data_IF_346886362599
#
_entry.id   IF_346886362599
#
_cell.length_a   1.000
_cell.length_b   1.000
_cell.length_c   1.000
_cell.angle_alpha   90.00
_cell.angle_beta   90.00
_cell.angle_gamma   90.00
#
_symmetry.space_group_name_H-M   'P 1'
#
loop_
_entity.id
_entity.type
_entity.pdbx_description
1 polymer ?
#
# COMPACT_ATOMS: atom_id res chain seq x y z
N UNK A 1 -6.94 -2.03 -9.76
CA UNK A 1 -6.28 -0.47 -10.25
C UNK A 1 -5.42 -0.85 -11.25
N UNK A 2 -5.35 0.25 -12.69
CA UNK A 2 -5.01 0.28 -13.40
C UNK A 2 -3.50 1.00 -13.44
N UNK A 3 -2.37 0.57 -13.42
CA UNK A 3 -0.75 1.56 -12.66
C UNK A 3 -1.14 3.06 -13.12
N UNK A 4 -1.50 3.29 -14.43
CA UNK A 4 -2.27 4.87 -14.96
C UNK A 4 -3.02 5.45 -13.99
N UNK A 5 -4.06 4.69 -13.50
CA UNK A 5 -4.55 5.41 -12.77
C UNK A 5 -4.27 5.64 -11.71
N UNK A 6 -3.24 4.65 -10.90
CA UNK A 6 -2.26 4.56 -9.49
C UNK A 6 -1.79 5.87 -9.71
N UNK A 7 -0.94 6.10 -10.86
CA UNK A 7 0.09 7.19 -10.96
C UNK A 7 -0.71 8.55 -10.49
N UNK A 8 -2.02 8.75 -11.82
CA UNK A 8 -2.59 9.61 -11.46
C UNK A 8 -3.41 10.25 -10.32
N UNK A 9 -4.05 9.15 -9.71
CA UNK A 9 -4.40 9.57 -7.81
C UNK A 9 -3.25 9.67 -7.26
N UNK A 10 -2.02 9.83 -7.66
CA UNK A 10 -0.87 10.14 -6.16
C UNK A 10 -0.40 11.58 -6.84
N UNK A 11 -0.75 11.56 -8.15
CA UNK A 11 -0.30 13.18 -8.43
C UNK A 11 -1.32 13.81 -8.25
N UNK A 12 -2.92 13.85 -8.26
CA UNK A 12 -3.62 14.71 -7.56
C UNK A 12 -3.48 14.89 -6.60
N UNK A 13 -3.02 14.02 -5.31
CA UNK A 13 -2.40 13.98 -3.87
C UNK A 13 -1.26 15.17 -3.85
N UNK A 14 -0.89 14.99 -4.68
CA UNK A 14 0.66 16.57 -4.71
C UNK A 14 1.95 15.51 -4.64
N UNK A 15 1.97 14.18 -4.72
CA UNK A 15 2.79 13.66 -4.89
C UNK A 15 4.05 13.29 -5.69
N UNK A 16 5.06 13.90 -5.49
CA UNK A 16 6.09 14.14 -6.47
C UNK A 16 6.17 12.82 -7.27
N UNK A 17 6.47 13.11 -8.40
CA UNK A 17 6.96 12.14 -9.85
C UNK A 17 8.30 10.78 -9.20
N UNK A 18 8.92 11.63 -8.37
CA UNK A 18 10.32 10.87 -7.96
C UNK A 18 9.94 9.80 -6.57
N UNK A 19 9.03 10.22 -5.47
CA UNK A 19 8.23 9.20 -4.63
C UNK A 19 7.20 7.84 -5.25
N UNK A 20 6.62 8.69 -6.46
CA UNK A 20 5.76 7.49 -7.42
C UNK A 20 6.73 6.43 -7.96
N UNK A 21 7.85 7.19 -8.39
CA UNK A 21 8.84 6.10 -9.21
C UNK A 21 9.19 4.97 -7.86
N UNK A 22 9.80 5.64 -6.71
CA UNK A 22 10.54 4.95 -6.05
C UNK A 22 9.52 4.03 -5.09
N UNK A 23 8.18 4.48 -4.59
CA UNK A 23 7.28 3.22 -4.44
C UNK A 23 6.30 2.41 -5.41
N UNK A 24 6.25 3.02 -6.13
CA UNK A 24 5.88 2.14 -7.87
C UNK A 24 6.80 0.98 -8.68
N UNK A 25 8.03 1.48 -7.98
CA UNK A 25 9.16 0.53 -8.74
C UNK A 25 9.21 1.34 -10.46
N UNK A 26 8.97 2.30 -10.65
CA UNK A 26 8.70 2.44 -12.10
C UNK A 26 10.23 3.05 -12.46
N UNK A 27 10.45 3.44 -13.77
CA UNK A 27 11.55 4.68 -13.94
C UNK A 27 10.94 5.73 -13.86
N UNK A 28 12.17 6.79 -13.03
CA UNK A 28 11.02 7.97 -13.01
C UNK A 28 10.84 8.72 -14.60
N UNK A 29 11.46 8.60 -15.74
CA UNK A 29 11.12 8.97 -16.89
C UNK A 29 9.72 8.42 -17.16
N UNK A 30 9.25 7.31 -16.98
CA UNK A 30 8.08 6.69 -17.50
C UNK A 30 7.25 7.16 -16.44
N UNK A 31 7.42 7.84 -15.48
CA UNK A 31 5.95 7.99 -14.65
C UNK A 31 6.07 9.74 -14.76
N UNK A 32 7.09 10.52 -15.05
CA UNK A 32 7.04 11.90 -15.62
C UNK A 32 6.59 11.91 -17.13
N UNK A 33 6.72 10.77 -17.87
CA UNK A 33 5.61 10.55 -19.08
C UNK A 33 4.11 10.69 -19.28
N UNK A 34 3.90 9.85 -18.00
CA UNK A 34 2.43 9.31 -17.67
C UNK A 34 1.92 10.26 -17.03
N UNK A 35 2.14 11.25 -16.39
CA UNK A 35 1.87 12.12 -15.96
C UNK A 35 1.68 12.99 -16.56
N UNK A 36 2.82 13.59 -17.64
CA UNK A 36 2.32 14.31 -18.72
C UNK A 36 1.24 14.03 -19.71
N UNK A 37 1.41 12.94 -20.09
CA UNK A 37 0.32 12.32 -21.09
C UNK A 37 -1.70 12.49 -20.24
N UNK A 38 -1.61 12.24 -19.13
CA UNK A 38 -2.70 12.65 -18.32
C UNK A 38 -3.16 14.16 -17.72
N UNK A 39 -2.07 14.73 -18.11
CA UNK A 39 -2.16 16.03 -17.22
C UNK A 39 -2.30 17.21 -18.76
N UNK A 40 -2.48 16.42 -19.72
CA UNK A 40 -2.62 17.16 -21.21
C UNK A 40 -3.93 17.89 -21.44
N UNK A 41 -4.61 18.30 -20.39
CA UNK A 41 -5.21 19.55 -21.60
C UNK A 41 -4.23 20.76 -22.03
N UNK A 42 -4.37 20.41 -23.31
CA UNK A 42 -3.13 21.44 -23.70
C UNK A 42 -3.03 23.41 -23.53
N UNK A 43 -3.23 23.46 -22.73
CA UNK A 43 -2.72 25.31 -22.57
C UNK A 43 -1.98 24.74 -20.90
N UNK A 44 -0.71 24.66 -21.13
CA UNK A 44 0.54 25.52 -20.26
C UNK A 44 1.40 24.98 -21.01
N UNK A 45 2.63 26.05 -20.91
CA UNK A 45 3.70 26.41 -21.85
C UNK A 45 4.54 25.38 -21.48
N UNK A 46 5.70 25.09 -22.03
CA UNK A 46 6.71 24.31 -22.07
C UNK A 46 7.71 24.78 -20.58
N UNK A 47 7.89 23.78 -19.94
CA UNK A 47 8.84 24.05 -18.71
C UNK A 47 10.29 24.02 -19.43
N UNK A 48 10.92 25.17 -19.00
CA UNK A 48 12.35 25.63 -19.20
C UNK A 48 13.06 24.62 -18.58
N UNK A 49 14.16 24.33 -19.16
CA UNK A 49 15.24 23.70 -19.12
C UNK A 49 15.81 23.72 -17.78
N UNK A 50 15.14 22.64 -16.19
CA UNK A 50 15.70 22.43 -14.71
C UNK A 50 17.08 22.01 -15.09
N UNK A 51 17.94 22.33 -14.61
CA UNK A 51 19.27 21.86 -14.59
C UNK A 51 19.32 20.94 -13.82
N UNK A 52 19.64 19.54 -13.95
CA UNK A 52 20.23 18.55 -12.74
C UNK A 52 21.14 19.13 -11.93
N UNK A 53 20.46 19.17 -10.47
CA UNK A 53 20.75 18.72 -9.63
C UNK A 53 20.77 17.46 -9.32
N UNK A 54 21.16 16.40 -9.63
CA UNK A 54 21.38 14.97 -8.71
C UNK A 54 21.60 14.95 -7.38
N UNK A 55 20.61 15.40 -6.66
CA UNK A 55 20.95 16.07 -5.02
C UNK A 55 19.67 14.62 -4.91
N UNK A 56 20.22 13.74 -3.86
CA UNK A 56 19.36 12.75 -3.60
C UNK A 56 18.44 13.44 -3.12
N UNK A 57 16.74 13.94 -3.32
CA UNK A 57 15.63 14.59 -2.98
C UNK A 57 15.25 13.15 -1.61
N UNK A 58 15.48 13.74 -0.51
CA UNK A 58 15.01 13.35 1.15
C UNK A 58 13.52 12.92 0.28
N UNK A 59 12.76 11.70 0.75
CA UNK A 59 11.62 11.28 0.23
C UNK A 59 10.70 11.78 1.40
N UNK A 60 9.65 12.76 1.03
CA UNK A 60 8.55 13.25 2.03
C UNK A 60 7.53 11.65 2.51
N UNK A 61 7.63 11.06 3.46
CA UNK A 61 6.88 10.02 4.21
C UNK A 61 5.44 10.68 3.52
N UNK A 62 5.07 9.60 2.96
CA UNK A 62 3.42 9.62 2.90
C UNK A 62 2.48 8.21 3.15
N UNK A 63 1.46 8.06 3.26
CA UNK A 63 0.61 7.19 2.95
C UNK A 63 -0.83 7.16 2.92
N UNK A 64 -0.92 6.55 1.54
CA UNK A 64 -2.11 6.33 0.70
C UNK A 64 -3.18 5.05 0.42
N UNK A 65 -3.99 5.17 0.64
CA UNK A 65 -5.05 3.68 0.60
C UNK A 65 -5.99 3.83 -0.06
N UNK A 66 -6.58 2.79 -1.15
CA UNK A 66 -7.27 2.21 -2.08
C UNK A 66 -8.38 1.14 -1.04
N UNK A 67 -9.61 0.92 -0.78
CA UNK A 67 -10.03 0.53 -0.56
C UNK A 67 -11.14 -0.58 -1.42
N UNK A 68 -10.94 -1.80 -1.78
CA UNK A 68 -11.86 -2.68 -2.99
C UNK A 68 -12.83 -3.98 -1.94
N UNK A 69 -13.71 -3.99 -2.13
CA UNK A 69 -14.34 -4.94 -1.79
C UNK A 69 -15.02 -5.86 -2.35
N UNK A 70 -14.50 -7.02 -1.80
CA UNK A 70 -15.43 -8.49 -2.51
C UNK A 70 -16.16 -9.53 -1.42
N UNK A 71 -16.70 -10.12 -2.34
CA UNK A 71 -17.43 -11.29 -1.26
C UNK A 71 -17.00 -11.53 -0.35
N UNK A 72 -15.93 -12.05 -0.41
CA UNK A 72 -15.17 -12.66 0.67
C UNK A 72 -14.47 -11.86 1.71
N UNK A 73 -13.68 -11.18 1.39
CA UNK A 73 -12.39 -10.17 2.03
C UNK A 73 -11.95 -8.91 1.38
N UNK A 74 -11.72 -7.80 2.09
CA UNK A 74 -11.71 -6.41 1.53
C UNK A 74 -10.60 -5.95 2.06
N UNK A 75 -9.77 -5.34 0.69
CA UNK A 75 -8.20 -4.86 0.07
C UNK A 75 -8.17 -4.07 0.68
N UNK A 76 -7.41 -3.37 1.24
CA UNK A 76 -6.64 -2.28 1.36
C UNK A 76 -5.48 -2.35 0.30
N UNK A 77 -5.33 -1.53 -0.21
CA UNK A 77 -4.14 -1.22 -1.38
C UNK A 77 -3.56 -0.20 -0.69
N UNK A 78 -2.36 -0.42 -0.47
CA UNK A 78 -1.81 0.62 0.70
C UNK A 78 -0.32 1.11 -0.53
N UNK A 79 -0.31 2.53 -0.46
CA UNK A 79 1.48 2.92 -1.06
C UNK A 79 1.74 4.27 0.11
N UNK A 80 3.14 4.17 -0.16
CA UNK A 80 4.16 4.99 0.64
C UNK A 80 4.57 3.89 1.45
N UNK A 81 4.42 4.94 2.66
CA UNK A 81 5.66 4.59 4.22
C UNK A 81 4.52 3.92 4.99
N UNK A 82 4.84 2.59 6.00
CA UNK A 82 4.71 2.90 6.97
C UNK A 82 5.17 2.88 8.34
N UNK A 83 5.01 4.08 8.64
CA UNK A 83 6.23 5.05 9.30
C UNK A 83 5.30 5.21 10.82
N UNK A 84 5.72 5.02 12.12
CA UNK A 84 5.02 5.89 13.35
C UNK A 84 3.92 7.05 12.94
N UNK A 85 4.17 7.91 12.44
CA UNK A 85 3.30 9.06 12.23
C UNK A 85 1.71 8.41 11.54
N UNK A 86 1.60 7.46 10.62
CA UNK A 86 0.40 7.40 9.89
C UNK A 86 -0.33 6.07 10.74
N UNK A 87 0.20 5.67 11.48
CA UNK A 87 -0.13 4.46 12.58
C UNK A 87 -1.51 5.06 12.92
N UNK A 88 -2.20 6.18 13.26
CA UNK A 88 -3.56 6.64 13.43
C UNK A 88 -4.09 6.71 12.16
N UNK A 89 -3.71 6.64 10.88
CA UNK A 89 -4.27 6.69 9.84
C UNK A 89 -4.83 5.54 9.63
N UNK A 90 -3.89 4.48 9.46
CA UNK A 90 -3.62 3.14 9.65
C UNK A 90 -5.01 2.37 10.33
N UNK A 91 -4.91 2.89 11.46
CA UNK A 91 -6.10 2.47 12.58
C UNK A 91 -7.10 3.01 12.34
N UNK A 92 -8.05 4.27 12.05
CA UNK A 92 -8.41 4.83 11.23
C UNK A 92 -9.33 3.55 10.21
N UNK A 93 -8.41 3.57 9.27
CA UNK A 93 -8.70 2.97 8.13
C UNK A 93 -9.13 1.25 8.16
N UNK A 94 -8.38 0.35 9.40
CA UNK A 94 -9.14 -0.66 9.79
C UNK A 94 -10.35 -0.84 10.52
N UNK A 95 -10.27 0.01 11.54
CA UNK A 95 -11.87 0.13 12.36
C UNK A 95 -12.68 0.72 11.66
N UNK A 96 -12.90 1.53 10.10
CA UNK A 96 -13.89 1.99 9.34
C UNK A 96 -14.65 0.60 8.83
N UNK A 97 -13.59 -0.64 8.34
CA UNK A 97 -13.79 -1.87 7.69
C UNK A 97 -14.55 -2.40 8.97
N UNK A 98 -14.46 -2.96 9.93
CA UNK A 98 -14.54 -3.59 11.18
C UNK A 98 -15.70 -3.55 11.64
N UNK A 99 -16.29 -2.50 11.62
CA UNK A 99 -17.54 -1.71 12.30
C UNK A 99 -18.54 -2.00 11.03
N UNK A 100 -18.54 -2.55 9.83
CA UNK A 100 -19.00 -2.83 9.03
C UNK A 100 -19.54 -4.21 9.17
N UNK A 101 -20.73 -5.05 9.42
CA UNK A 101 -21.37 -6.47 9.57
C UNK A 101 -20.87 -7.38 8.34
N UNK A 102 -20.27 -8.36 8.29
CA UNK A 102 -20.00 -9.75 7.27
C UNK A 102 -18.74 -9.52 6.58
N UNK A 103 -17.24 -9.13 7.16
CA UNK A 103 -16.25 -8.95 6.15
C UNK A 103 -15.28 -9.87 7.30
N UNK A 104 -14.89 -11.14 6.58
CA UNK A 104 -14.40 -12.21 7.72
C UNK A 104 -12.73 -11.76 7.37
N UNK A 105 -12.76 -11.32 6.28
CA UNK A 105 -11.14 -11.45 5.77
C UNK A 105 -10.52 -9.37 5.35
N UNK A 106 -9.73 -9.19 6.30
CA UNK A 106 -8.60 -7.86 5.89
C UNK A 106 -7.86 -7.84 5.02
N UNK A 107 -7.12 -7.59 3.72
CA UNK A 107 -6.03 -8.00 2.96
C UNK A 107 -5.59 -6.66 3.14
N UNK A 108 -4.35 -6.56 3.72
CA UNK A 108 -3.87 -5.22 3.12
C UNK A 108 -2.50 -5.52 2.46
N UNK A 109 -2.70 -5.11 1.28
CA UNK A 109 -1.85 -5.21 0.06
C UNK A 109 -0.75 -3.92 0.38
N UNK A 110 0.40 -4.62 0.35
CA UNK A 110 1.57 -3.74 -0.17
C UNK A 110 2.90 -3.82 -0.72
N UNK A 111 3.23 -4.01 -1.86
CA UNK A 111 3.57 -3.90 -2.83
C UNK A 111 4.10 -2.81 -3.26
N UNK A 112 3.09 -1.39 -2.66
CA UNK A 112 3.87 -0.10 -3.32
C UNK A 112 4.36 0.38 -1.83
N UNK A 113 4.74 -0.13 -0.84
CA UNK A 113 5.12 0.32 0.51
C UNK A 113 6.72 0.16 0.14
N UNK A 114 7.21 1.81 0.28
CA UNK A 114 8.38 1.65 0.16
C UNK A 114 9.65 1.20 1.56
N UNK A 115 9.02 1.18 2.72
CA UNK A 115 9.78 1.34 3.96
C UNK A 115 8.43 1.16 5.24
N UNK A 116 8.78 -0.03 6.20
CA UNK A 116 7.96 -0.10 7.08
C UNK A 116 9.15 -0.07 8.60
N UNK A 117 8.73 0.91 9.25
CA UNK A 117 9.11 0.71 10.55
C UNK A 117 8.72 0.03 11.80
N UNK A 118 9.60 -0.26 12.61
CA UNK A 118 9.40 -1.57 13.63
C UNK A 118 7.97 -1.00 14.38
N UNK A 119 8.11 -0.02 14.78
CA UNK A 119 6.46 0.54 15.28
C UNK A 119 5.09 0.57 14.74
N UNK A 120 5.20 0.53 13.29
CA UNK A 120 4.15 0.39 13.02
C UNK A 120 3.86 -0.79 12.77
N UNK A 121 4.76 -2.01 12.02
CA UNK A 121 4.69 -3.91 12.30
C UNK A 121 4.06 -3.91 13.58
N UNK A 122 4.99 -2.90 14.87
CA UNK A 122 4.76 -3.95 16.15
C UNK A 122 2.99 -3.40 15.84
N UNK A 123 2.25 -2.28 15.87
CA UNK A 123 0.73 -1.75 15.93
C UNK A 123 0.42 -2.43 15.18
N UNK A 124 1.21 -3.07 13.77
CA UNK A 124 -0.40 -3.71 13.01
C UNK A 124 -0.17 -5.56 13.60
N UNK A 125 0.54 -6.04 14.25
CA UNK A 125 0.34 -7.00 15.24
C UNK A 125 -0.49 -7.08 16.11
N UNK A 126 -0.29 -5.80 16.90
CA UNK A 126 -1.41 -6.24 17.77
C UNK A 126 -3.20 -5.58 17.29
N UNK A 127 -3.07 -4.76 16.57
CA UNK A 127 -4.60 -4.80 15.46
C UNK A 127 -4.88 -6.36 15.10
N UNK A 128 -4.15 -6.97 14.56
CA UNK A 128 -4.24 -8.31 13.92
C UNK A 128 -4.68 -9.38 15.20
N UNK A 129 -4.31 -9.18 16.22
CA UNK A 129 -4.40 -10.18 17.60
C UNK A 129 -5.88 -9.76 18.23
N UNK A 130 -5.69 -8.31 17.77
CA UNK A 130 -7.42 -7.90 18.38
C UNK A 130 -8.48 -8.42 17.58
N UNK A 131 -8.52 -8.57 16.11
CA UNK A 131 -9.10 -9.07 15.54
C UNK A 131 -9.38 -10.56 15.18
N UNK A 132 -8.35 -11.11 15.42
CA UNK A 132 -8.43 -12.16 15.32
C UNK A 132 -9.30 -13.00 16.60
N UNK A 133 -9.61 -12.34 17.85
CA UNK A 133 -10.39 -12.68 19.12
C UNK A 133 -12.07 -12.22 18.59
N UNK A 134 -12.10 -11.61 17.15
CA UNK A 134 -13.51 -11.55 17.03
C UNK A 134 -13.90 -12.36 15.49
N UNK A 135 -12.77 -13.32 15.06
CA UNK A 135 -12.80 -14.12 14.32
C UNK A 135 -12.31 -13.63 13.10
N UNK A 136 -11.79 -12.32 12.74
CA UNK A 136 -11.26 -11.80 11.65
C UNK A 136 -9.56 -12.12 11.58
N UNK A 137 -9.06 -11.86 10.42
CA UNK A 137 -7.66 -12.25 10.25
C UNK A 137 -7.75 -10.52 9.02
N UNK A 138 -6.35 -10.54 9.44
CA UNK A 138 -5.56 -9.46 8.42
C UNK A 138 -4.58 -10.62 7.96
N UNK A 139 -4.59 -10.16 6.47
CA UNK A 139 -3.66 -11.21 5.75
C UNK A 139 -2.61 -9.78 4.77
N UNK A 140 -1.25 -10.05 4.80
CA UNK A 140 -0.14 -8.82 4.61
C UNK A 140 -0.08 -9.35 3.37
N UNK A 141 -0.58 -8.96 1.86
CA UNK A 141 -0.61 -9.67 0.49
C UNK A 141 0.61 -8.51 -0.44
N UNK A 142 1.35 -9.23 -1.05
CA UNK A 142 2.76 -8.76 -1.88
C UNK A 142 3.38 -7.98 -1.48
N UNK A 143 4.20 -7.96 0.14
CA UNK A 143 4.99 -6.98 0.61
C UNK A 143 6.07 -7.22 -1.08
N UNK A 144 6.82 -5.55 -0.94
CA UNK A 144 8.12 -5.27 -1.41
C UNK A 144 8.86 -5.67 -1.21
N UNK A 145 10.24 -6.07 -1.86
CA UNK A 145 11.22 -6.55 -1.58
C UNK A 145 11.89 -5.70 -0.27
N UNK A 146 11.29 -4.29 -0.54
CA UNK A 146 12.70 -3.39 0.41
C UNK A 146 11.81 -3.26 2.05
N UNK A 147 10.64 -4.44 2.41
CA UNK A 147 9.88 -4.30 3.76
C UNK A 147 10.08 -5.90 3.72
N UNK A 148 10.72 -6.63 3.23
CA UNK A 148 10.48 -7.86 3.87
C UNK A 148 11.52 -8.28 4.60
N UNK A 149 12.30 -7.32 4.54
CA UNK A 149 13.48 -7.83 5.64
C UNK A 149 13.33 -6.91 7.40
N UNK A 150 12.40 -5.83 7.35
CA UNK A 150 12.14 -5.50 8.07
C UNK A 150 10.44 -6.52 9.05
N UNK A 151 9.95 -6.67 7.62
CA UNK A 151 8.50 -8.09 8.18
C UNK A 151 9.71 -8.94 9.06
N UNK A 152 10.04 -9.70 8.59
CA UNK A 152 11.00 -10.71 9.18
C UNK A 152 12.35 -10.40 10.20
N UNK A 153 12.86 -9.42 10.22
CA UNK A 153 13.21 -8.68 11.81
C UNK A 153 12.11 -8.12 13.10
N UNK A 154 11.06 -8.20 12.44
CA UNK A 154 10.01 -7.74 13.41
C UNK A 154 8.86 -9.22 13.83
N UNK A 155 9.27 -10.02 13.28
CA UNK A 155 8.27 -11.44 13.39
C UNK A 155 7.05 -10.99 13.25
N UNK A 156 6.78 -10.87 11.55
CA UNK A 156 5.18 -10.08 11.41
C UNK A 156 4.14 -11.12 11.15
N UNK A 157 5.14 -12.42 10.96
CA UNK A 157 4.37 -13.92 10.42
C UNK A 157 3.69 -14.66 11.36
N UNK A 158 4.52 -14.67 12.72
CA UNK A 158 4.06 -15.08 13.85
C UNK A 158 2.49 -14.71 14.05
N UNK A 159 2.24 -13.72 13.46
CA UNK A 159 1.03 -13.05 13.76
C UNK A 159 -0.33 -12.71 12.75
N UNK A 160 0.49 -12.70 11.87
CA UNK A 160 -0.20 -12.25 10.46
C UNK A 160 0.11 -12.78 9.21
N UNK A 161 -0.53 -13.63 8.80
CA UNK A 161 -0.15 -14.56 6.97
C UNK A 161 0.04 -13.61 6.10
N UNK A 162 1.19 -14.17 5.75
CA UNK A 162 2.02 -13.42 4.62
C UNK A 162 1.51 -13.82 3.65
N UNK A 163 1.58 -13.36 2.17
CA UNK A 163 1.19 -14.16 0.85
C UNK A 163 2.01 -13.12 -0.15
N UNK A 164 3.02 -13.92 -0.57
CA UNK A 164 3.71 -12.99 -1.76
C UNK A 164 3.23 -12.91 -2.91
N UNK A 165 2.51 -14.00 -3.19
CA UNK A 165 1.58 -14.06 -4.87
C UNK A 165 0.61 -14.30 -5.25
N UNK A 166 0.17 -13.78 -6.45
CA UNK A 166 -1.49 -13.65 -6.18
C UNK A 166 -1.99 -15.05 -6.45
N UNK A 167 -1.17 -15.96 -7.47
CA UNK A 167 -1.69 -17.47 -7.42
C UNK A 167 -1.83 -18.38 -5.86
N UNK A 168 -1.14 -17.59 -5.09
CA UNK A 168 -1.34 -18.35 -3.32
C UNK A 168 -2.12 -17.83 -2.86
N UNK A 169 -2.37 -16.21 -2.73
CA UNK A 169 -3.66 -15.53 -2.86
C UNK A 169 -5.10 -16.00 -2.91
N UNK A 170 -4.73 -16.21 -4.39
CA UNK A 170 -6.37 -16.49 -4.57
C UNK A 170 -6.63 -18.24 -4.00
N UNK A 171 -5.98 -19.07 -4.03
CA UNK A 171 -6.09 -20.75 -3.72
C UNK A 171 -6.24 -20.18 -1.81
N UNK A 172 -5.51 -19.66 -1.05
CA UNK A 172 -5.87 -19.10 0.27
C UNK A 172 -7.10 -18.59 0.55
N UNK A 173 -7.44 -17.65 -0.28
CA UNK A 173 -9.09 -17.27 -0.45
C UNK A 173 -10.33 -18.27 -0.16
N UNK A 174 -10.02 -18.97 -1.32
CA UNK A 174 -10.53 -19.92 -2.00
C UNK A 174 -11.36 -20.64 -0.97
N UNK A 175 -10.23 -21.61 -0.09
CA UNK A 175 -10.34 -22.45 0.78
C UNK A 175 -10.99 -22.24 2.37
N UNK A 176 -10.46 -20.03 2.28
CA UNK A 176 -11.55 -19.75 3.67
C UNK A 176 -12.93 -19.38 3.21
N UNK A 177 -13.44 -19.01 2.23
CA UNK A 177 -14.36 -19.40 1.65
C UNK A 177 -15.69 -20.32 1.27
N UNK A 178 -14.61 -21.95 1.33
CA UNK A 178 -15.30 -23.44 1.24
C UNK A 178 -15.52 -23.69 2.48
N UNK A 179 -15.21 -23.24 3.73
CA UNK A 179 -15.05 -23.35 5.40
C UNK A 179 -15.95 -22.80 6.02
N UNK A 180 -17.29 -21.54 5.61
CA UNK A 180 -17.66 -20.86 5.95
C UNK A 180 -18.94 -20.77 5.71
#
# INVERSE_FOLDING_TARGET
>A
MNIYHRIYKLHQKNISPQQIAATTNMPLKSVKSIIRKLSLDPTEKDPKKEKRAETEEELTPYLDSHITRQHTHVTIDFSGFFTKEFIPQLLKTIDQLTKRSGTPQIVLKVTDIYEADAETLTALKRIAKGLRKSGRNIILFSPSDRIEKQIEAAHVEDTITIIGTKAAFDKYIYTLSSKA
#
